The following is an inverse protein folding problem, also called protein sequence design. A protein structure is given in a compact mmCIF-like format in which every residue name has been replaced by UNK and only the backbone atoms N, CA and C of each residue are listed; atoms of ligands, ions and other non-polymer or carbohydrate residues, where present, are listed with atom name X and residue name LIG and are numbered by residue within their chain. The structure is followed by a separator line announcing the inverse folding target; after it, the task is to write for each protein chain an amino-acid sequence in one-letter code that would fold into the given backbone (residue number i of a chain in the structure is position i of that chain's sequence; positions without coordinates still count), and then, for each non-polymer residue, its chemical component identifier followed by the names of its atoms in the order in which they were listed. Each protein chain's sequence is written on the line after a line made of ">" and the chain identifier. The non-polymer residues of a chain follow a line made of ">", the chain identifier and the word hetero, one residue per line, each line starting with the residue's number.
data_IF_395482792731
#
_entry.id   IF_395482792731
#
_cell.length_a   1.000
_cell.length_b   1.000
_cell.length_c   1.000
_cell.angle_alpha   90.00
_cell.angle_beta   90.00
_cell.angle_gamma   90.00
#
_symmetry.space_group_name_H-M   'P 1'
#
loop_
_entity.id
_entity.type
_entity.pdbx_description
1 polymer ?
#
# COMPACT_ATOMS: atom_id res chain seq x y z
N UNK A 1 2.90 -21.96 -1.43
CA UNK A 1 3.04 -21.27 -0.88
C UNK A 1 1.68 -20.36 -0.02
N UNK A 2 1.80 -20.53 1.46
CA UNK A 2 1.33 -20.70 2.74
C UNK A 2 0.59 -19.02 2.09
N UNK A 3 -0.72 -18.61 3.24
CA UNK A 3 -1.56 -17.77 3.10
C UNK A 3 -0.85 -16.95 3.26
N UNK A 4 -0.06 -16.27 4.48
CA UNK A 4 1.37 -15.12 4.35
C UNK A 4 1.71 -14.98 2.72
N UNK A 5 2.35 -15.31 2.28
CA UNK A 5 2.84 -15.16 1.32
C UNK A 5 1.65 -14.90 -0.14
N UNK A 6 0.90 -15.25 0.43
CA UNK A 6 -0.39 -14.97 -1.15
C UNK A 6 -0.94 -13.72 -0.19
N UNK A 7 -0.88 -13.15 1.09
CA UNK A 7 -1.14 -12.15 1.34
C UNK A 7 -0.03 -10.86 0.89
N UNK A 8 0.98 -11.19 1.21
CA UNK A 8 2.16 -10.14 0.65
C UNK A 8 1.90 -9.78 -0.87
N UNK A 9 1.30 -10.55 -1.61
CA UNK A 9 1.64 -10.38 -3.24
C UNK A 9 0.44 -9.76 -3.11
N UNK A 10 -0.78 -9.47 -2.90
CA UNK A 10 -1.76 -8.73 -3.26
C UNK A 10 -1.45 -7.46 -2.23
N UNK A 11 -0.61 -7.54 -1.15
CA UNK A 11 -0.33 -6.32 -0.64
C UNK A 11 0.77 -5.72 -1.71
N UNK A 12 1.84 -6.34 -1.94
CA UNK A 12 2.99 -5.98 -2.68
C UNK A 12 2.35 -5.39 -3.99
N UNK A 13 1.33 -5.88 -4.43
CA UNK A 13 0.80 -5.45 -5.93
C UNK A 13 0.14 -3.83 -5.87
N UNK A 14 -0.74 -3.63 -4.80
CA UNK A 14 -1.41 -2.68 -4.24
C UNK A 14 -0.61 -1.64 -3.91
N UNK A 15 0.58 -1.81 -3.07
CA UNK A 15 1.68 -0.75 -2.62
C UNK A 15 1.83 -0.15 -4.14
N UNK A 16 2.98 -1.14 -5.16
CA UNK A 16 3.21 -0.48 -5.99
C UNK A 16 2.03 0.32 -6.94
N UNK A 17 1.46 0.15 -7.52
CA UNK A 17 0.01 0.56 -7.79
C UNK A 17 -0.09 2.07 -7.24
N UNK A 18 -0.13 2.09 -5.76
CA UNK A 18 -0.82 3.27 -4.66
C UNK A 18 0.71 4.14 -4.51
N UNK A 19 1.95 3.59 -4.62
CA UNK A 19 3.10 4.24 -5.06
C UNK A 19 3.30 5.04 -5.89
N UNK A 20 2.91 4.82 -6.99
CA UNK A 20 3.31 5.29 -7.78
C UNK A 20 2.05 6.41 -8.23
N UNK A 21 0.73 6.26 -7.81
CA UNK A 21 -0.71 7.23 -7.21
C UNK A 21 -0.05 8.19 -6.76
N UNK A 22 0.69 7.94 -5.57
CA UNK A 22 0.86 8.88 -4.33
C UNK A 22 2.08 10.02 -4.87
N UNK A 23 2.69 9.85 -5.63
CA UNK A 23 3.60 11.13 -6.82
C UNK A 23 2.23 11.63 -6.73
N UNK A 24 1.07 11.34 -7.63
CA UNK A 24 0.89 12.50 -8.36
C UNK A 24 -0.26 13.13 -7.25
N UNK A 25 -0.31 12.34 -5.93
CA UNK A 25 -1.20 12.91 -4.55
C UNK A 25 -0.24 14.09 -3.98
N UNK A 26 1.05 13.95 -3.95
CA UNK A 26 1.72 14.56 -3.17
C UNK A 26 2.23 16.18 -4.33
N UNK A 27 1.87 16.00 -5.65
CA UNK A 27 2.21 17.27 -6.36
C UNK A 27 0.79 17.80 -6.67
N UNK A 28 -0.17 17.52 -5.93
CA UNK A 28 -1.29 18.29 -5.82
C UNK A 28 -1.27 19.10 -5.62
N UNK A 29 -0.16 20.23 -4.94
CA UNK A 29 -0.24 21.51 -4.51
C UNK A 29 -0.61 21.86 -3.35
N UNK A 30 -0.45 20.76 -2.24
CA UNK A 30 -1.36 20.70 -0.77
C UNK A 30 0.25 21.72 0.14
N UNK A 31 1.66 21.89 -0.61
CA UNK A 31 2.49 22.67 0.11
C UNK A 31 2.96 22.11 1.49
N UNK A 32 2.99 22.33 2.48
CA UNK A 32 3.40 21.76 3.64
C UNK A 32 2.43 20.50 3.93
N UNK A 33 1.38 20.70 3.48
CA UNK A 33 0.87 19.68 4.05
C UNK A 33 0.81 17.99 3.06
N UNK A 34 1.19 18.38 1.76
CA UNK A 34 1.75 17.23 0.64
C UNK A 34 1.78 16.12 1.32
N UNK A 35 2.89 15.60 1.97
CA UNK A 35 3.04 14.59 2.75
C UNK A 35 2.13 13.68 3.82
N UNK A 36 1.58 14.71 4.54
CA UNK A 36 -0.01 14.15 5.19
C UNK A 36 -0.91 13.63 4.35
N UNK A 37 -1.25 13.91 3.28
CA UNK A 37 -1.91 13.79 2.18
C UNK A 37 -1.86 12.77 1.58
N UNK A 38 -0.58 12.87 1.23
CA UNK A 38 -0.23 11.67 0.97
C UNK A 38 0.07 10.34 1.51
N UNK A 39 0.49 10.44 2.36
CA UNK A 39 0.08 9.25 4.11
C UNK A 39 -1.35 8.94 3.98
N UNK A 40 -2.19 9.85 4.26
CA UNK A 40 -4.01 9.54 4.08
C UNK A 40 -3.90 8.67 2.61
N UNK A 41 -3.23 9.22 2.00
CA UNK A 41 -3.61 8.31 0.49
C UNK A 41 -3.28 6.64 0.62
N UNK A 42 -1.88 6.72 1.04
CA UNK A 42 -1.48 5.18 1.25
C UNK A 42 -2.40 4.44 2.07
N UNK A 43 -2.56 5.26 3.00
CA UNK A 43 -3.54 4.72 4.53
C UNK A 43 -4.76 3.97 3.62
N UNK A 44 -5.37 4.79 2.90
CA UNK A 44 -6.77 4.06 2.43
C UNK A 44 -6.70 3.13 1.56
N UNK A 45 -5.40 3.40 0.73
CA UNK A 45 -5.41 1.90 -0.25
C UNK A 45 -4.49 0.83 0.99
N UNK A 46 -4.11 1.17 1.67
CA UNK A 46 -3.87 -0.36 2.24
C UNK A 46 -5.43 -0.86 2.82
N UNK A 47 -6.37 0.54 2.71
CA UNK A 47 -7.55 -0.58 3.54
C UNK A 47 -8.53 -1.36 2.29
N UNK A 48 -8.22 -0.58 0.97
CA UNK A 48 -8.85 -1.06 0.47
C UNK A 48 -8.13 -2.39 -0.65
N UNK A 49 -6.80 -2.32 -0.58
CA UNK A 49 -5.87 -3.39 -0.68
C UNK A 49 -5.91 -4.83 0.77
N UNK A 50 -6.46 -4.41 1.72
CA UNK A 50 -7.29 -5.09 2.91
C UNK A 50 -8.42 -5.49 2.52
N UNK A 51 -9.31 -5.15 2.23
CA UNK A 51 -10.58 -6.04 1.81
C UNK A 51 -10.62 -6.77 1.02
N UNK A 52 -9.67 -6.14 -0.07
CA UNK A 52 -9.90 -7.00 -1.14
C UNK A 52 -9.04 -8.50 -0.80
N UNK A 53 -8.28 -8.40 -0.28
CA UNK A 53 -7.16 -9.49 0.30
C UNK A 53 -8.51 -10.44 1.49
N UNK A 54 -9.10 -9.79 2.31
CA UNK A 54 -9.92 -10.43 2.99
C UNK A 54 -11.36 -11.11 2.01
N UNK A 55 -11.44 -10.20 0.97
CA UNK A 55 -12.40 -11.27 -0.22
C UNK A 55 -12.00 -12.67 -0.88
N UNK A 56 -10.80 -12.13 -0.86
CA UNK A 56 -10.46 -13.31 -1.67
C UNK A 56 -9.83 -14.49 -0.93
N UNK A 57 -9.44 -14.59 -0.01
CA UNK A 57 -9.07 -15.44 0.94
C UNK A 57 -9.92 -15.78 2.27
N UNK A 58 -11.06 -14.59 2.73
CA UNK A 58 -12.04 -15.23 3.74
C UNK A 58 -11.31 -14.25 4.90
N UNK A 59 -12.57 -13.32 5.11
CA UNK A 59 -12.41 -12.25 6.59
C UNK A 59 -11.44 -13.22 7.93
N UNK A 60 -11.95 -14.45 8.10
CA UNK A 60 -11.79 -15.26 9.39
C UNK A 60 -10.15 -16.06 9.10
N UNK A 61 -9.49 -16.40 7.78
CA UNK A 61 -8.38 -17.03 7.34
C UNK A 61 -6.86 -16.44 7.92
N UNK A 62 -7.58 -14.57 8.29
CA UNK A 62 -6.18 -14.39 8.47
C UNK A 62 -6.39 -13.37 10.48
N UNK A 63 -5.33 -13.37 10.97
CA UNK A 63 -5.21 -12.74 12.22
C UNK A 63 -5.21 -11.07 11.97
N UNK A 64 -5.37 -10.25 12.85
CA UNK A 64 -5.31 -8.99 12.71
C UNK A 64 -3.29 -8.86 12.58
N UNK A 65 -2.54 -9.85 13.39
CA UNK A 65 -1.32 -9.99 13.38
C UNK A 65 -0.44 -10.34 12.06
N UNK A 66 -0.96 -11.15 11.28
CA UNK A 66 -0.83 -11.58 9.90
C UNK A 66 -1.27 -10.83 9.10
N UNK A 67 -2.41 -10.01 8.87
CA UNK A 67 -2.58 -9.30 8.80
C UNK A 67 -1.70 -7.99 8.55
N UNK A 68 -1.53 -7.24 9.76
CA UNK A 68 -0.61 -5.87 9.43
C UNK A 68 1.32 -6.20 9.44
N UNK A 69 1.55 -7.17 9.82
CA UNK A 69 2.76 -7.96 9.77
C UNK A 69 3.11 -8.34 8.50
N UNK A 70 2.46 -9.10 7.63
CA UNK A 70 2.78 -9.71 6.01
C UNK A 70 1.95 -8.58 5.00
N UNK A 71 1.02 -8.15 5.34
CA UNK A 71 -0.05 -7.34 4.15
C UNK A 71 0.77 -5.58 4.77
N UNK A 72 0.57 -5.24 5.53
CA UNK A 72 0.95 -3.64 6.18
C UNK A 72 1.56 -3.42 5.95
N UNK A 73 2.91 -4.29 6.60
CA UNK A 73 4.18 -3.96 5.78
C UNK A 73 4.95 -4.09 4.78
N UNK A 74 4.48 -4.82 3.55
CA UNK A 74 5.07 -4.89 2.80
C UNK A 74 4.52 -3.91 1.76
N UNK A 75 2.92 -3.54 2.19
CA UNK A 75 2.52 -2.60 1.17
C UNK A 75 3.01 -1.19 1.23
N UNK A 76 3.31 -0.73 2.93
CA UNK A 76 3.72 0.42 2.65
C UNK A 76 5.25 0.54 2.35
N UNK A 77 6.26 -0.57 2.61
CA UNK A 77 7.48 -0.62 1.79
C UNK A 77 7.57 -0.45 0.58
N UNK A 78 6.88 -1.20 0.02
CA UNK A 78 6.93 -0.92 -1.51
C UNK A 78 6.24 0.08 -1.95
N UNK A 79 4.70 0.66 -1.52
CA UNK A 79 4.37 2.28 -1.74
C UNK A 79 5.36 3.12 -1.75
N UNK A 80 6.30 3.34 -0.59
CA UNK A 80 7.04 4.26 -0.23
C UNK A 80 8.25 3.92 -1.25
N UNK A 81 9.38 2.91 -1.72
CA UNK A 81 9.58 2.50 -2.49
C UNK A 81 9.26 3.27 -4.22
N UNK A 82 8.41 2.78 -4.55
CA UNK A 82 7.65 3.30 -5.86
C UNK A 82 7.22 4.62 -5.84
N UNK A 83 6.79 5.07 -4.74
CA UNK A 83 6.78 6.65 -4.64
C UNK A 83 7.99 7.78 -4.65
N UNK A 84 8.86 7.01 -4.34
CA UNK A 84 10.52 7.68 -4.21
C UNK A 84 10.85 7.75 -5.78
N UNK A 85 11.27 6.35 -6.31
CA UNK A 85 11.34 6.49 -7.79
C UNK A 85 10.55 7.14 -9.07
N UNK A 86 8.98 7.44 -8.91
CA UNK A 86 8.22 7.95 -9.41
C UNK A 86 8.74 9.68 -9.43
N UNK A 87 8.91 9.82 -8.07
CA UNK A 87 9.12 11.00 -7.82
C UNK A 87 10.51 11.32 -8.18
N UNK A 88 11.39 10.51 -8.18
CA UNK A 88 12.82 11.20 -9.38
C UNK A 88 13.04 11.06 -10.67
N UNK A 89 11.40 10.90 -11.24
CA UNK A 89 11.33 10.19 -12.24
C UNK A 89 12.35 8.93 -13.21
N UNK A 90 12.34 8.03 -12.40
CA UNK A 90 12.97 6.66 -12.58
C UNK A 90 12.15 5.94 -13.36
N UNK A 91 10.31 6.14 -12.72
CA UNK A 91 9.39 5.03 -13.32
C UNK A 91 8.33 6.20 -13.85
#
# INVERSE_FOLDING_TARGET
>A
MDIEGKLTIIHAIGGILFGILANYVYNLGFGIFSGVATLLFLFLGLIIVGHISAMVFGSTSLTQKQWLGCGGMSYFFIAIVFWVLAYNGII
#
